data_IF_964899177571
#
_entry.id   IF_964899177571
#
_cell.length_a   1.000
_cell.length_b   1.000
_cell.length_c   1.000
_cell.angle_alpha   90.00
_cell.angle_beta   90.00
_cell.angle_gamma   90.00
#
_symmetry.space_group_name_H-M   'P 1'
#
loop_
_entity.id
_entity.type
_entity.pdbx_description
1 polymer ?
#
# COMPACT_ATOMS: atom_id res chain seq x y z
N UNK A 1 15.40 7.46 1.01
CA UNK A 1 14.45 8.14 0.12
C UNK A 1 13.45 8.70 1.53
N UNK A 2 13.72 10.00 1.76
CA UNK A 2 11.94 10.58 2.78
C UNK A 2 10.81 10.88 1.80
N UNK A 3 9.50 10.19 1.70
CA UNK A 3 8.68 10.34 1.02
C UNK A 3 7.70 11.59 1.67
N UNK A 4 7.40 12.67 0.93
CA UNK A 4 6.61 13.54 1.19
C UNK A 4 5.48 13.22 1.81
N UNK A 5 5.21 13.89 3.39
CA UNK A 5 4.38 14.16 4.14
C UNK A 5 2.91 14.62 4.05
N UNK A 6 2.81 15.62 2.56
CA UNK A 6 1.89 16.65 2.53
C UNK A 6 0.52 16.18 1.67
N UNK A 7 0.74 14.73 1.47
CA UNK A 7 -0.63 14.29 1.30
C UNK A 7 -1.95 14.19 2.18
N UNK A 8 -3.13 15.06 2.01
CA UNK A 8 -3.93 14.25 2.78
C UNK A 8 -4.71 13.13 2.41
N UNK A 9 -5.17 12.36 3.05
CA UNK A 9 -6.07 11.06 2.75
C UNK A 9 -6.62 10.79 3.85
N UNK A 10 -8.17 10.46 3.90
CA UNK A 10 -9.20 10.31 5.03
C UNK A 10 -8.73 8.70 5.23
N UNK A 11 -8.11 8.53 6.42
CA UNK A 11 -8.00 6.69 6.36
C UNK A 11 -8.92 6.97 7.84
N UNK A 12 -10.28 6.09 7.34
CA UNK A 12 -10.79 5.60 8.56
C UNK A 12 -9.96 4.75 9.87
N UNK A 13 -10.43 4.82 11.16
CA UNK A 13 -9.01 4.57 12.36
C UNK A 13 -9.44 2.75 12.13
N UNK A 14 -10.26 2.33 11.68
CA UNK A 14 -10.61 0.81 11.92
C UNK A 14 -9.31 0.12 10.59
N UNK A 15 -9.10 0.47 9.81
CA UNK A 15 -7.68 0.73 8.56
C UNK A 15 -6.69 0.39 9.53
N UNK A 16 -6.49 1.69 10.11
CA UNK A 16 -5.08 1.94 11.10
C UNK A 16 -4.97 0.91 12.13
N UNK A 17 -5.71 0.23 12.50
CA UNK A 17 -5.93 -0.70 13.84
C UNK A 17 -4.51 -1.31 13.65
N UNK A 18 -3.43 -1.67 14.30
CA UNK A 18 -2.61 -2.26 14.01
C UNK A 18 -1.56 -1.94 12.93
N UNK A 19 -1.72 -1.11 12.27
CA UNK A 19 -0.94 -0.39 10.76
C UNK A 19 -0.68 0.36 10.73
N UNK A 20 1.02 1.08 10.10
CA UNK A 20 1.50 2.33 10.19
C UNK A 20 1.53 2.65 8.69
N UNK A 21 1.61 3.73 8.42
CA UNK A 21 1.07 4.14 7.23
C UNK A 21 2.91 4.02 6.70
N UNK A 22 3.03 3.96 5.78
CA UNK A 22 4.54 3.16 4.97
C UNK A 22 4.79 4.54 4.00
N UNK A 23 3.99 4.20 3.18
CA UNK A 23 4.13 5.32 1.98
C UNK A 23 2.97 5.72 1.73
N UNK A 24 2.38 6.66 1.09
CA UNK A 24 1.84 7.27 -0.19
C UNK A 24 2.56 7.63 -1.78
N UNK A 25 1.87 6.95 -2.71
CA UNK A 25 2.31 7.41 -3.80
C UNK A 25 1.45 7.99 -4.80
N UNK A 26 1.24 9.52 -5.76
CA UNK A 26 0.36 9.51 -6.22
C UNK A 26 0.77 9.24 -7.53
N UNK A 27 -0.05 9.09 -8.48
CA UNK A 27 0.42 8.62 -10.10
C UNK A 27 0.60 9.98 -10.86
N UNK A 28 1.79 9.79 -10.86
CA UNK A 28 2.66 10.65 -12.11
C UNK A 28 1.61 11.42 -13.61
N UNK A 29 1.03 10.06 -13.78
CA UNK A 29 0.17 10.19 -15.09
C UNK A 29 -1.25 11.45 -14.76
N UNK A 30 -2.04 10.33 -13.51
CA UNK A 30 -3.22 11.25 -12.84
C UNK A 30 -3.00 11.64 -11.82
N UNK A 31 -2.94 12.67 -11.25
CA UNK A 31 -3.44 13.19 -10.31
C UNK A 31 -3.86 12.68 -9.12
N UNK A 32 -5.27 12.41 -9.72
CA UNK A 32 -6.44 11.84 -9.03
C UNK A 32 -5.93 10.78 -7.76
N UNK A 33 -4.92 9.90 -8.82
CA UNK A 33 -5.20 8.46 -8.14
C UNK A 33 -4.18 8.08 -7.56
N UNK A 34 -4.09 7.70 -6.95
CA UNK A 34 -2.92 7.09 -5.90
C UNK A 34 -2.85 5.99 -5.26
N UNK A 35 -1.89 4.98 -4.81
CA UNK A 35 -1.92 3.86 -3.85
C UNK A 35 -1.58 4.46 -2.15
N UNK A 36 -2.05 3.94 -1.33
CA UNK A 36 -1.57 4.14 0.59
C UNK A 36 -0.97 2.41 0.47
N UNK A 37 0.02 2.52 1.08
CA UNK A 37 0.71 1.55 1.94
C UNK A 37 0.64 0.87 3.00
N UNK A 38 0.43 0.36 3.66
CA UNK A 38 0.09 0.00 5.33
C UNK A 38 1.19 -0.98 5.73
N UNK A 39 1.79 -1.19 6.69
CA UNK A 39 2.00 -2.38 7.24
C UNK A 39 1.99 -2.39 9.09
N UNK A 40 2.26 -3.69 9.19
CA UNK A 40 1.95 -4.38 10.18
C UNK A 40 2.60 -4.92 10.71
N UNK A 41 3.66 -5.14 11.67
CA UNK A 41 4.78 -5.87 12.51
C UNK A 41 6.18 -5.38 11.72
N UNK A 42 6.43 -4.34 11.46
CA UNK A 42 7.53 -3.94 10.71
C UNK A 42 8.92 -4.20 11.56
N UNK A 43 9.31 -5.19 12.29
CA UNK A 43 10.31 -5.12 13.75
C UNK A 43 11.05 -6.18 13.18
N UNK A 44 12.60 -6.64 13.56
CA UNK A 44 13.24 -7.42 13.28
C UNK A 44 12.93 -9.26 13.45
N UNK A 45 12.17 -9.23 14.61
CA UNK A 45 12.16 -10.30 15.49
C UNK A 45 10.73 -10.93 15.18
N UNK A 46 10.09 -10.00 14.73
CA UNK A 46 7.99 -10.60 13.98
C UNK A 46 7.91 -11.44 13.19
N UNK A 47 7.21 -12.54 13.82
CA UNK A 47 6.99 -13.79 12.92
C UNK A 47 6.23 -13.91 11.62
N UNK A 48 5.35 -12.61 11.72
CA UNK A 48 4.46 -11.94 10.53
C UNK A 48 4.57 -10.82 10.55
N UNK A 49 4.73 -9.80 8.65
CA UNK A 49 4.46 -8.90 8.52
C UNK A 49 3.90 -9.09 7.24
N UNK A 50 2.51 -7.55 7.78
CA UNK A 50 1.83 -7.84 6.73
C UNK A 50 2.04 -6.17 5.97
N UNK A 51 1.51 -6.26 4.55
CA UNK A 51 1.75 -5.16 3.70
C UNK A 51 0.11 -4.82 3.06
N UNK A 52 -0.32 -4.23 3.17
CA UNK A 52 -1.63 -3.75 2.53
C UNK A 52 -1.49 -2.66 1.63
N UNK A 53 -2.20 -2.69 0.40
CA UNK A 53 -2.22 -1.57 -0.86
C UNK A 53 -3.21 -1.26 -1.06
N UNK A 54 -3.83 -0.28 -0.87
CA UNK A 54 -4.94 0.49 -1.50
C UNK A 54 -4.66 1.24 -2.14
N UNK A 55 -6.07 1.39 -3.34
CA UNK A 55 -6.21 2.42 -4.00
C UNK A 55 -6.66 3.54 -3.74
N UNK A 56 -6.39 4.64 -3.52
CA UNK A 56 -6.76 6.15 -3.47
C UNK A 56 -7.34 6.78 -4.34
N UNK A 57 -8.78 7.91 -4.63
CA UNK A 57 -8.97 8.56 -5.34
C UNK A 57 -9.46 9.54 -4.91
N UNK A 58 -9.54 10.58 -5.39
CA UNK A 58 -9.52 12.24 -5.03
C UNK A 58 -10.30 12.90 -6.14
N UNK A 59 -11.61 13.17 -6.10
CA UNK A 59 -12.47 13.79 -6.76
C UNK A 59 -12.37 15.43 -6.69
N UNK A 60 -12.92 16.05 -7.89
CA UNK A 60 -12.16 17.30 -8.09
C UNK A 60 -12.81 18.37 -6.90
N UNK A 61 -13.83 17.93 -6.11
CA UNK A 61 -14.41 18.86 -4.99
C UNK A 61 -13.74 18.73 -3.69
N UNK A 62 -13.09 17.99 -3.62
CA UNK A 62 -12.47 17.26 -2.41
C UNK A 62 -10.81 17.50 -2.37
N UNK A 63 -10.20 18.12 -1.09
CA UNK A 63 -8.75 18.48 -0.82
C UNK A 63 -7.94 16.90 -0.05
N UNK A 64 -8.57 16.30 -0.48
CA UNK A 64 -8.17 14.75 0.53
C UNK A 64 -8.58 13.72 -0.70
N UNK A 65 -7.37 13.14 -0.25
CA UNK A 65 -7.71 11.41 -0.83
C UNK A 65 -8.43 10.30 0.46
N UNK A 66 -9.80 9.82 -0.85
CA UNK A 66 -10.28 8.85 0.29
C UNK A 66 -9.77 7.10 -0.84
N UNK A 67 -9.34 6.42 0.52
CA UNK A 67 -9.86 4.88 0.18
C UNK A 67 -11.11 4.48 -0.30
N UNK A 68 -10.61 3.84 -1.79
CA UNK A 68 -11.72 3.31 -2.59
C UNK A 68 -11.48 1.32 -1.92
N UNK A 69 -10.70 1.35 -2.46
CA UNK A 69 -10.62 -0.80 -2.26
C UNK A 69 -8.92 -1.00 -1.87
N UNK A 70 -8.91 -2.00 -0.88
CA UNK A 70 -7.57 -3.02 -1.34
C UNK A 70 -7.00 -3.43 -2.38
N UNK A 71 -6.32 -3.09 -2.78
CA UNK A 71 -5.48 -3.57 -4.32
C UNK A 71 -5.35 -5.15 -3.41
N UNK A 72 -4.52 -5.14 -3.05
CA UNK A 72 -3.64 -6.77 -2.34
C UNK A 72 -3.29 -6.58 -1.12
N UNK A 73 -3.24 -7.35 -0.20
CA UNK A 73 -2.38 -7.70 1.01
C UNK A 73 -1.51 -8.66 0.45
N UNK A 74 -0.35 -8.65 1.56
CA UNK A 74 0.62 -9.63 1.34
C UNK A 74 1.59 -9.74 2.90
N UNK A 75 1.97 -10.93 3.19
CA UNK A 75 2.46 -11.64 4.21
C UNK A 75 3.54 -12.36 3.90
N UNK A 76 4.80 -11.44 4.99
CA UNK A 76 5.84 -12.12 4.99
C UNK A 76 6.40 -12.48 6.51
N UNK A 77 6.95 -13.67 6.25
CA UNK A 77 7.82 -14.00 7.49
C UNK A 77 9.20 -13.79 8.27
N UNK A 78 9.53 -12.18 7.32
CA UNK A 78 10.93 -11.83 7.74
C UNK A 78 10.78 -11.01 7.44
N UNK A 79 11.80 -9.27 7.90
CA UNK A 79 11.56 -8.43 7.85
C UNK A 79 12.37 -8.04 6.70
N UNK A 80 13.21 -9.02 6.37
CA UNK A 80 14.06 -8.82 5.14
C UNK A 80 13.59 -9.18 3.77
N UNK A 81 12.82 -9.83 3.71
CA UNK A 81 11.51 -9.84 2.41
C UNK A 81 10.80 -8.87 2.37
N UNK A 82 10.04 -8.23 3.35
CA UNK A 82 9.30 -7.05 3.21
C UNK A 82 9.75 -6.43 2.70
N UNK A 83 10.86 -5.88 3.91
CA UNK A 83 11.93 -4.58 3.26
C UNK A 83 12.42 -4.76 1.85
N UNK A 84 12.63 -6.00 1.23
CA UNK A 84 12.94 -6.09 0.04
C UNK A 84 11.57 -5.53 -1.43
N UNK A 85 10.76 -6.13 -0.24
CA UNK A 85 9.53 -5.82 -1.30
C UNK A 85 8.98 -4.46 -1.54
N UNK A 86 9.12 -3.58 -0.05
CA UNK A 86 8.53 -2.16 -0.28
C UNK A 86 9.54 -1.83 -1.06
N UNK A 87 10.92 -1.97 -0.98
CA UNK A 87 12.17 -1.36 -1.90
C UNK A 87 11.97 -1.47 -3.36
N UNK A 88 11.44 -2.76 -3.65
CA UNK A 88 10.91 -2.98 -5.50
C UNK A 88 10.01 -2.27 -5.41
N UNK A 89 8.91 -2.18 -5.13
CA UNK A 89 7.50 -1.94 -5.45
C UNK A 89 7.04 -0.63 -6.27
N UNK A 90 7.83 0.81 -5.79
CA UNK A 90 8.33 1.64 -7.18
C UNK A 90 8.98 1.88 -7.83
N UNK A 91 9.30 0.47 -7.98
CA UNK A 91 9.99 0.20 -9.20
C UNK A 91 9.46 -0.62 -10.38
N UNK A 92 8.37 -1.60 -9.35
CA UNK A 92 7.81 -2.54 -10.49
C UNK A 92 6.83 -1.99 -11.89
N UNK A 93 7.13 -2.66 -12.86
CA UNK A 93 6.42 -2.36 -14.28
C UNK A 93 5.08 -2.71 -13.74
N UNK A 94 4.17 -2.07 -14.75
CA UNK A 94 2.75 -2.49 -14.42
C UNK A 94 2.27 -3.94 -14.89
N UNK A 95 3.00 -4.62 -15.89
CA UNK A 95 3.10 -6.45 -15.92
C UNK A 95 3.67 -7.02 -14.79
N UNK A 96 4.70 -6.68 -14.39
CA UNK A 96 5.13 -7.23 -12.64
C UNK A 96 3.75 -7.07 -11.61
N UNK A 97 3.22 -6.08 -11.45
CA UNK A 97 1.92 -5.21 -10.66
C UNK A 97 0.97 -6.37 -10.92
N UNK A 98 0.54 -6.21 -12.00
CA UNK A 98 -0.15 -7.01 -12.60
C UNK A 98 -0.29 -8.56 -12.04
N UNK A 99 0.70 -9.26 -12.15
CA UNK A 99 1.30 -10.56 -11.73
C UNK A 99 0.88 -10.52 -10.28
N UNK A 100 1.50 -9.99 -9.66
CA UNK A 100 1.09 -9.54 -8.01
C UNK A 100 -0.17 -9.15 -7.33
N UNK A 101 -0.99 -8.78 -8.30
CA UNK A 101 -2.40 -8.53 -8.27
C UNK A 101 -3.48 -9.69 -8.44
N UNK A 102 -3.18 -10.58 -8.82
CA UNK A 102 -3.54 -11.59 -9.58
C UNK A 102 -4.16 -12.04 -8.39
N UNK A 103 -5.65 -12.49 -8.55
CA UNK A 103 -6.40 -12.65 -7.50
C UNK A 103 -5.89 -14.53 -7.57
N UNK A 104 -5.72 -14.97 -5.98
CA UNK A 104 -5.34 -16.52 -5.85
C UNK A 104 -6.44 -17.25 -6.39
N UNK A 105 -6.25 -18.43 -6.79
CA UNK A 105 -6.91 -19.14 -7.26
C UNK A 105 -7.95 -19.25 -6.03
N UNK A 106 -9.07 -19.11 -5.78
CA UNK A 106 -10.05 -19.47 -4.88
C UNK A 106 -10.33 -20.79 -4.57
N UNK A 107 -9.37 -21.94 -4.37
CA UNK A 107 -10.05 -23.09 -4.04
C UNK A 107 -10.78 -23.43 -3.02
N UNK A 108 -12.54 -23.50 -3.85
CA UNK A 108 -13.76 -23.62 -3.07
C UNK A 108 -13.41 -24.99 -2.99
#
# INVERSE_FOLDING_TARGET
>A
MKKNTNINVNIPNEILHDMEIHATVVSPVDKKTGILILTSGMKHFTKEIVIRIYLLHREDTKNHFDIQHELQAFSFTSYLQAKKFLNHLPNMSALEMLVLLKPSPQFQ
#
